data_IF_531043219541
#
_entry.id   IF_531043219541
#
_cell.length_a   1.000
_cell.length_b   1.000
_cell.length_c   1.000
_cell.angle_alpha   90.00
_cell.angle_beta   90.00
_cell.angle_gamma   90.00
#
_symmetry.space_group_name_H-M   'P 1'
#
loop_
_entity.id
_entity.type
_entity.pdbx_description
1 polymer ?
#
# COMPACT_ATOMS: atom_id res chain seq x y z
N UNK A 1 -8.54 -2.40 24.08
CA UNK A 1 -9.39 -3.47 23.35
C UNK A 1 -8.82 -4.45 24.00
N UNK A 2 -9.14 -5.58 24.60
CA UNK A 2 -8.20 -6.30 25.50
C UNK A 2 -8.30 -8.19 24.59
N UNK A 3 -8.85 -7.99 23.00
CA UNK A 3 -9.14 -9.28 22.29
C UNK A 3 -8.43 -8.81 21.13
N UNK A 4 -8.26 -10.07 20.37
CA UNK A 4 -7.78 -9.88 19.12
C UNK A 4 -8.61 -9.99 18.08
N UNK A 5 -8.32 -8.56 17.38
CA UNK A 5 -9.15 -8.18 16.37
C UNK A 5 -9.66 -9.49 15.00
N UNK A 6 -9.06 -10.50 15.08
CA UNK A 6 -9.14 -11.29 14.01
C UNK A 6 -9.64 -12.92 14.17
N UNK A 7 -9.57 -13.02 15.78
CA UNK A 7 -10.31 -14.24 16.19
C UNK A 7 -10.78 -14.03 17.85
N UNK A 8 -10.95 -13.25 18.32
CA UNK A 8 -11.17 -12.81 19.35
C UNK A 8 -11.32 -13.09 20.84
N UNK A 9 -9.71 -13.83 20.28
CA UNK A 9 -8.84 -14.33 21.53
C UNK A 9 -8.60 -13.08 22.62
N UNK A 10 -9.01 -13.31 23.94
CA UNK A 10 -8.34 -12.46 24.60
C UNK A 10 -6.88 -12.11 24.63
N UNK A 11 -6.28 -10.93 24.81
CA UNK A 11 -5.12 -10.81 24.44
C UNK A 11 -4.53 -10.89 25.80
N UNK A 12 -3.62 -11.65 25.79
CA UNK A 12 -2.75 -11.28 27.14
C UNK A 12 -1.67 -10.40 27.46
N UNK A 13 -1.29 -8.99 28.20
CA UNK A 13 -0.96 -7.99 28.37
C UNK A 13 0.38 -8.36 29.57
N UNK A 14 1.16 -9.45 28.84
CA UNK A 14 2.39 -9.51 29.93
C UNK A 14 3.43 -8.25 30.60
N UNK A 15 3.07 -7.36 31.44
CA UNK A 15 3.83 -6.04 31.72
C UNK A 15 4.81 -6.69 32.50
N UNK A 16 6.12 -6.68 32.39
CA UNK A 16 6.92 -7.43 32.94
C UNK A 16 7.75 -5.86 34.22
N UNK A 17 8.14 -6.15 34.82
CA UNK A 17 9.11 -5.05 35.45
C UNK A 17 9.85 -4.42 35.07
N UNK A 18 11.04 -4.83 34.23
CA UNK A 18 11.25 -4.18 33.46
C UNK A 18 10.87 -3.18 31.93
N UNK A 19 9.54 -3.85 31.83
CA UNK A 19 9.15 -2.95 30.56
C UNK A 19 8.65 -1.72 31.46
N UNK A 20 7.92 -1.43 32.72
CA UNK A 20 7.46 -0.82 33.37
C UNK A 20 8.62 0.28 33.92
N UNK A 21 9.95 -0.15 34.01
CA UNK A 21 10.99 1.02 34.26
C UNK A 21 11.35 1.29 33.30
N UNK A 22 10.91 0.89 31.65
CA UNK A 22 11.89 1.51 30.28
C UNK A 22 11.18 2.99 30.09
N UNK A 23 10.25 3.39 30.47
CA UNK A 23 9.69 4.76 29.84
C UNK A 23 8.99 4.37 28.20
N UNK A 24 9.16 3.34 28.05
CA UNK A 24 8.38 3.01 26.20
C UNK A 24 7.08 3.19 26.67
N UNK A 25 6.77 3.80 25.27
CA UNK A 25 4.92 3.60 25.26
C UNK A 25 4.28 2.36 25.32
N UNK A 26 3.32 2.06 25.93
CA UNK A 26 2.75 0.19 25.93
C UNK A 26 2.15 0.45 24.49
N UNK A 27 2.73 -0.54 23.82
CA UNK A 27 2.39 -0.84 22.51
C UNK A 27 1.27 -1.96 22.62
N UNK A 28 -0.03 -1.86 22.99
CA UNK A 28 -1.20 -3.05 23.06
C UNK A 28 -1.41 -3.36 21.75
N UNK A 29 -1.27 -4.98 21.82
CA UNK A 29 -1.13 -5.58 20.49
C UNK A 29 -2.56 -6.13 20.36
N UNK A 30 -3.17 -5.58 19.15
CA UNK A 30 -4.11 -5.43 18.56
C UNK A 30 -4.80 -6.78 18.02
N UNK A 31 -3.78 -7.78 17.91
CA UNK A 31 -3.60 -9.28 17.32
C UNK A 31 -2.91 -9.81 18.14
N UNK A 32 -3.01 -11.44 18.39
CA UNK A 32 -2.49 -12.39 18.90
C UNK A 32 -0.88 -12.77 17.86
N UNK A 33 -0.29 -13.43 18.44
CA UNK A 33 0.53 -13.81 17.91
C UNK A 33 0.60 -15.01 16.35
N UNK A 34 -0.43 -16.15 17.13
CA UNK A 34 -0.96 -17.12 16.31
C UNK A 34 -1.67 -16.48 14.85
N UNK A 35 -2.83 -15.46 15.23
CA UNK A 35 -2.72 -14.62 14.32
C UNK A 35 -2.29 -13.91 13.29
N UNK A 36 -1.17 -12.86 13.89
CA UNK A 36 -0.04 -12.37 13.02
C UNK A 36 1.06 -13.36 12.34
N UNK A 37 1.18 -14.80 12.76
CA UNK A 37 2.05 -15.36 12.39
C UNK A 37 1.19 -16.27 10.56
N UNK A 38 0.31 -16.16 10.32
CA UNK A 38 -0.52 -16.16 9.46
C UNK A 38 -0.32 -15.30 8.31
N UNK A 39 0.39 -14.59 8.60
CA UNK A 39 0.25 -13.10 7.28
C UNK A 39 2.05 -13.73 6.90
N UNK A 40 2.07 -14.20 5.57
CA UNK A 40 3.13 -14.58 4.60
C UNK A 40 3.77 -13.60 5.12
N UNK A 41 5.04 -12.61 4.99
CA UNK A 41 5.97 -11.78 4.61
C UNK A 41 6.28 -12.13 3.42
N UNK A 42 7.12 -11.23 3.22
CA UNK A 42 7.90 -11.10 1.08
C UNK A 42 8.85 -10.89 1.84
N UNK A 43 10.10 -11.73 1.42
CA UNK A 43 11.19 -12.24 1.44
C UNK A 43 11.90 -11.11 0.17
N UNK A 44 12.30 -10.06 0.90
CA UNK A 44 12.96 -9.27 -0.43
C UNK A 44 13.83 -9.25 -1.08
N UNK A 45 14.98 -10.78 -0.66
CA UNK A 45 16.53 -11.16 -0.94
C UNK A 45 16.09 -12.39 -1.89
N UNK A 46 14.84 -12.55 -2.20
CA UNK A 46 14.01 -13.20 -3.51
C UNK A 46 13.09 -12.83 -4.06
N UNK A 47 12.71 -11.73 -3.56
CA UNK A 47 11.36 -11.46 -4.62
C UNK A 47 12.09 -10.61 -6.17
N UNK A 48 10.48 -10.46 -6.45
CA UNK A 48 10.80 -9.71 -7.86
C UNK A 48 11.40 -8.63 -7.50
N UNK A 49 12.79 -7.73 -7.90
CA UNK A 49 12.60 -6.01 -7.65
C UNK A 49 11.84 -5.40 -8.69
N UNK A 50 11.34 -5.71 -9.29
CA UNK A 50 10.15 -4.49 -9.84
C UNK A 50 9.01 -4.58 -9.28
N UNK A 51 8.39 -5.74 -8.66
CA UNK A 51 6.89 -5.44 -8.35
C UNK A 51 6.61 -5.94 -6.85
N UNK A 52 8.00 -6.64 -6.82
CA UNK A 52 7.91 -7.07 -5.06
C UNK A 52 7.42 -8.62 -4.36
N UNK A 53 7.45 -9.16 -6.15
CA UNK A 53 6.32 -10.70 -6.29
C UNK A 53 7.14 -12.02 -5.42
N UNK A 54 6.75 -12.71 -4.04
CA UNK A 54 7.58 -13.41 -4.05
C UNK A 54 7.93 -14.58 -4.62
N UNK A 55 9.24 -14.96 -5.19
CA UNK A 55 9.76 -15.73 -6.08
C UNK A 55 11.01 -16.78 -4.99
N UNK A 56 11.39 -17.74 -6.13
CA UNK A 56 12.19 -18.85 -5.01
C UNK A 56 13.96 -18.33 -5.17
N UNK A 57 13.96 -17.17 -6.10
CA UNK A 57 15.29 -16.70 -6.33
C UNK A 57 14.98 -14.57 -7.00
N UNK A 58 15.84 -14.28 -6.39
CA UNK A 58 15.64 -12.33 -7.19
C UNK A 58 15.76 -12.55 -8.58
N UNK A 59 14.57 -12.03 -8.94
CA UNK A 59 14.71 -12.34 -10.76
C UNK A 59 13.53 -11.37 -11.06
N UNK A 60 13.25 -11.13 -12.02
CA UNK A 60 12.17 -10.07 -12.41
C UNK A 60 11.17 -11.64 -13.19
N UNK A 61 10.09 -11.27 -13.03
CA UNK A 61 8.78 -11.83 -12.80
C UNK A 61 8.39 -11.63 -14.43
N UNK A 62 7.66 -12.10 -15.32
CA UNK A 62 6.81 -12.41 -16.26
C UNK A 62 5.73 -11.02 -16.84
N UNK A 63 5.31 -10.80 -14.99
CA UNK A 63 4.58 -9.26 -15.08
C UNK A 63 5.35 -8.48 -15.53
N UNK A 64 6.50 -8.57 -14.60
CA UNK A 64 7.13 -7.31 -14.97
C UNK A 64 8.29 -6.97 -16.20
N UNK A 65 8.56 -8.20 -16.95
CA UNK A 65 9.00 -8.14 -18.57
C UNK A 65 7.85 -7.84 -19.19
N UNK A 66 6.76 -8.30 -18.72
CA UNK A 66 5.68 -7.73 -19.74
C UNK A 66 5.45 -6.06 -19.51
N UNK A 67 5.70 -5.40 -18.57
CA UNK A 67 6.16 -4.15 -18.17
C UNK A 67 7.30 -3.43 -19.60
N UNK A 68 8.39 -4.05 -19.37
CA UNK A 68 9.75 -3.87 -20.12
C UNK A 68 10.05 -3.94 -21.51
N UNK A 69 8.77 -4.72 -21.88
CA UNK A 69 8.36 -4.52 -23.40
C UNK A 69 7.33 -3.87 -23.72
N UNK A 70 6.51 -3.60 -22.94
CA UNK A 70 5.40 -2.65 -22.90
C UNK A 70 6.49 -0.86 -23.05
N UNK A 71 7.92 -1.14 -22.77
CA UNK A 71 8.79 0.15 -23.03
C UNK A 71 8.64 0.82 -21.05
N UNK A 72 7.87 0.61 -20.51
CA UNK A 72 7.67 1.13 -19.40
C UNK A 72 9.42 0.69 -18.48
N UNK A 73 9.96 1.70 -18.07
CA UNK A 73 10.90 1.34 -16.77
C UNK A 73 9.76 1.11 -15.31
N UNK A 74 10.55 -0.51 -14.95
CA UNK A 74 9.91 -1.10 -13.75
C UNK A 74 9.61 0.31 -12.04
N UNK A 75 9.04 -0.15 -11.75
CA UNK A 75 8.38 1.19 -10.49
C UNK A 75 9.10 0.56 -9.48
N UNK A 76 10.12 -0.59 -9.37
CA UNK A 76 10.80 -1.15 -8.24
C UNK A 76 9.98 -0.91 -6.79
N UNK A 77 8.70 -1.73 -6.49
CA UNK A 77 7.59 -1.83 -5.70
C UNK A 77 8.47 -2.99 -4.86
N UNK A 78 7.97 -2.55 -3.41
CA UNK A 78 8.51 -3.43 -1.94
C UNK A 78 7.19 -3.26 -1.57
N UNK A 79 6.56 -4.84 -1.61
CA UNK A 79 5.54 -5.37 -0.91
C UNK A 79 5.85 -6.24 0.72
N UNK A 80 5.33 -5.62 1.28
CA UNK A 80 5.63 -5.98 2.64
C UNK A 80 5.25 -7.82 2.90
N UNK A 81 4.09 -7.97 2.44
CA UNK A 81 3.06 -9.01 2.50
C UNK A 81 2.48 -10.03 1.09
N UNK A 82 2.56 -11.32 1.11
CA UNK A 82 1.95 -11.94 0.33
C UNK A 82 0.20 -11.44 0.36
N UNK A 83 -0.23 -11.50 -1.05
CA UNK A 83 -1.72 -11.32 -1.08
C UNK A 83 -2.37 -13.02 -1.31
N UNK A 84 -2.57 -13.54 -0.35
CA UNK A 84 -2.97 -14.93 -0.20
C UNK A 84 -4.29 -14.72 0.48
N UNK A 85 -5.04 -15.59 0.77
CA UNK A 85 -6.28 -15.89 1.40
C UNK A 85 -6.72 -15.01 2.57
N UNK A 86 -5.80 -15.37 3.72
CA UNK A 86 -5.60 -14.77 4.85
C UNK A 86 -5.36 -13.06 4.66
N UNK A 87 -4.70 -12.44 3.68
CA UNK A 87 -4.32 -11.49 3.69
C UNK A 87 -5.53 -10.29 2.52
N UNK A 88 -6.19 -11.81 1.91
CA UNK A 88 -7.43 -11.32 1.07
C UNK A 88 -8.60 -11.06 2.30
N UNK A 89 -8.93 -11.89 3.28
CA UNK A 89 -9.93 -11.78 4.56
C UNK A 89 -9.85 -10.32 5.12
N UNK A 90 -8.30 -10.14 5.54
CA UNK A 90 -8.00 -8.68 5.98
C UNK A 90 -8.24 -7.70 5.38
N UNK A 91 -7.98 -7.64 3.79
CA UNK A 91 -8.49 -6.63 3.04
C UNK A 91 -9.80 -6.19 2.83
N UNK A 92 -10.81 -7.52 2.76
CA UNK A 92 -12.01 -7.49 2.68
C UNK A 92 -12.89 -6.83 3.79
N UNK A 93 -11.91 -7.31 5.08
CA UNK A 93 -12.59 -6.69 6.22
C UNK A 93 -12.30 -5.30 6.45
N UNK A 94 -11.46 -4.40 6.48
CA UNK A 94 -10.54 -3.38 6.25
C UNK A 94 -11.40 -2.54 5.13
N UNK A 95 -11.34 -3.06 3.90
CA UNK A 95 -11.32 -1.75 3.04
C UNK A 95 -13.25 -2.33 2.53
N UNK A 96 -13.97 -3.19 2.85
CA UNK A 96 -15.34 -3.42 2.05
C UNK A 96 -15.99 -3.35 3.25
N UNK A 97 -15.86 -4.10 4.26
CA UNK A 97 -16.79 -3.49 5.43
C UNK A 97 -16.61 -2.42 6.07
N UNK A 98 -15.27 -1.85 5.92
CA UNK A 98 -14.94 -0.53 6.91
C UNK A 98 -14.77 -0.69 8.45
N UNK A 99 -14.45 -1.83 8.65
CA UNK A 99 -13.49 -1.85 9.97
C UNK A 99 -12.26 -1.19 10.40
N UNK A 100 -12.46 0.34 10.46
CA UNK A 100 -11.21 1.02 10.73
C UNK A 100 -10.38 0.77 11.45
N UNK A 101 -10.86 -0.30 12.42
CA UNK A 101 -9.63 -0.30 13.78
C UNK A 101 -8.28 -1.53 13.26
N UNK A 102 -8.96 -2.65 12.01
CA UNK A 102 -8.20 -2.99 11.19
C UNK A 102 -6.60 -2.50 10.82
N UNK A 103 -7.26 -0.88 10.22
CA UNK A 103 -5.42 -0.11 10.50
C UNK A 103 -4.32 -0.34 11.61
N UNK A 104 -4.71 -0.98 12.65
CA UNK A 104 -3.69 -1.14 13.76
C UNK A 104 -3.13 -2.17 13.29
N UNK A 105 -3.74 -3.23 12.77
CA UNK A 105 -2.65 -4.06 12.80
C UNK A 105 -1.69 -4.73 12.22
N UNK A 106 -1.88 -2.97 10.71
CA UNK A 106 0.21 -3.63 10.08
C UNK A 106 0.42 -1.32 10.41
N UNK A 107 -0.22 -0.95 10.60
CA UNK A 107 -0.05 0.56 11.09
C UNK A 107 1.38 0.74 11.31
N UNK A 108 2.23 0.22 12.34
CA UNK A 108 3.39 0.33 12.66
C UNK A 108 4.20 -0.06 11.85
N UNK A 109 4.02 -0.89 11.35
CA UNK A 109 5.58 -1.93 10.59
C UNK A 109 5.24 -1.00 8.98
N UNK A 110 3.92 -0.44 8.82
CA UNK A 110 4.12 0.07 7.52
C UNK A 110 4.25 1.18 7.45
N UNK A 111 4.31 2.13 8.61
CA UNK A 111 4.67 3.57 9.03
C UNK A 111 6.37 2.88 8.91
N UNK A 112 6.80 2.08 9.50
CA UNK A 112 8.12 2.12 9.65
C UNK A 112 8.90 1.55 8.38
N UNK A 113 8.04 0.97 7.84
CA UNK A 113 8.53 1.13 6.06
C UNK A 113 8.52 2.04 5.63
N UNK A 114 7.68 3.08 5.54
CA UNK A 114 7.38 4.51 4.77
C UNK A 114 8.96 5.09 5.12
N UNK A 115 9.08 5.62 6.70
CA UNK A 115 9.47 6.05 7.47
C UNK A 115 11.20 6.10 6.53
N UNK A 116 11.59 4.88 6.52
CA UNK A 116 12.96 4.55 5.63
C UNK A 116 13.12 5.53 4.38
N UNK A 117 12.30 5.78 3.86
CA UNK A 117 12.16 6.40 2.55
C UNK A 117 11.81 7.62 3.06
N UNK A 118 11.34 8.29 3.47
CA UNK A 118 11.29 9.45 4.23
C UNK A 118 12.58 9.80 4.80
N UNK A 119 13.43 9.24 5.23
CA UNK A 119 14.46 9.37 6.00
C UNK A 119 15.48 9.61 4.78
N UNK A 120 15.12 8.99 3.54
CA UNK A 120 16.21 9.59 2.27
C UNK A 120 15.97 10.15 1.65
N UNK A 121 14.58 11.23 1.73
CA UNK A 121 14.63 12.31 0.82
C UNK A 121 13.01 11.88 0.27
N UNK A 122 12.43 10.99 0.19
CA UNK A 122 11.04 10.52 -1.15
C UNK A 122 9.64 11.42 -0.31
N UNK A 123 9.68 12.13 -1.14
CA UNK A 123 8.22 12.78 -0.78
C UNK A 123 6.97 11.44 -1.09
N UNK A 124 6.07 11.38 0.24
CA UNK A 124 5.61 10.55 0.24
C UNK A 124 4.34 10.85 -0.34
N UNK A 125 3.33 10.09 -1.43
CA UNK A 125 2.17 10.25 -2.49
C UNK A 125 1.41 9.06 -2.50
N UNK A 126 0.56 9.11 -1.51
CA UNK A 126 -0.42 8.06 -1.26
C UNK A 126 -1.59 7.88 -2.42
N UNK A 127 -2.14 6.71 -2.83
CA UNK A 127 -2.60 6.51 -4.34
C UNK A 127 -4.18 7.43 -3.61
N UNK A 128 -4.88 8.32 -4.64
CA UNK A 128 -6.03 8.70 -3.92
C UNK A 128 -7.11 7.12 -4.20
N UNK A 129 -8.28 7.77 -3.31
CA UNK A 129 -9.05 6.66 -3.68
C UNK A 129 -10.34 7.74 -4.37
N UNK A 130 -11.68 6.73 -5.21
CA UNK A 130 -12.52 7.03 -5.87
C UNK A 130 -13.13 7.92 -4.55
N UNK A 131 -14.12 9.29 -4.96
CA UNK A 131 -14.99 9.70 -3.82
C UNK A 131 -15.80 9.06 -4.37
N UNK A 132 -16.67 8.29 -5.06
CA UNK A 132 -17.93 7.43 -4.75
C UNK A 132 -17.88 6.59 -3.98
N UNK A 133 -16.12 5.85 -3.84
CA UNK A 133 -15.72 4.81 -3.04
C UNK A 133 -15.78 5.11 -1.52
N UNK A 134 -15.37 6.68 -1.40
CA UNK A 134 -14.95 6.82 -0.48
C UNK A 134 -16.29 7.11 0.06
N UNK A 135 -17.12 7.70 -0.42
CA UNK A 135 -18.47 8.33 0.19
C UNK A 135 -19.43 7.52 1.00
N UNK A 136 -19.64 6.30 -0.29
CA UNK A 136 -20.84 5.16 -0.61
C UNK A 136 -20.45 3.72 0.25
N UNK A 137 -19.29 3.94 0.00
CA UNK A 137 -18.69 2.18 0.63
C UNK A 137 -17.63 2.21 1.82
N UNK A 138 -16.63 3.11 2.46
CA UNK A 138 -15.36 3.37 3.06
C UNK A 138 -15.80 4.33 4.38
N UNK A 139 -16.24 5.46 3.98
CA UNK A 139 -15.50 6.82 4.68
C UNK A 139 -14.15 6.95 5.18
N UNK A 140 -13.39 6.37 4.37
CA UNK A 140 -11.79 6.82 4.96
C UNK A 140 -11.06 6.59 3.70
N UNK A 141 -9.61 6.80 3.50
CA UNK A 141 -8.53 6.17 2.53
C UNK A 141 -7.98 5.14 3.98
N UNK A 142 -7.62 3.80 3.22
CA UNK A 142 -6.78 2.36 3.90
C UNK A 142 -5.45 2.84 3.85
N UNK A 143 -4.88 4.40 3.00
CA UNK A 143 -3.43 4.34 2.95
C UNK A 143 -2.94 5.09 4.18
N UNK A 144 -3.84 6.05 4.22
CA UNK A 144 -3.74 7.39 5.13
C UNK A 144 -3.86 6.73 6.29
N UNK A 145 -4.81 5.58 6.39
CA UNK A 145 -5.50 4.81 7.88
C UNK A 145 -4.53 4.33 8.05
N UNK A 146 -3.42 3.86 7.63
CA UNK A 146 -2.11 2.90 7.48
C UNK A 146 -0.74 4.07 8.22
N UNK A 147 -0.58 5.20 7.14
CA UNK A 147 0.14 6.57 7.16
C UNK A 147 0.16 7.09 8.67
N UNK A 148 -1.07 6.92 9.09
CA UNK A 148 -1.29 7.77 10.03
C UNK A 148 -1.19 9.31 10.18
N UNK A 149 0.38 9.62 10.89
CA UNK A 149 0.26 11.36 11.28
C UNK A 149 2.04 11.36 10.39
N UNK A 150 2.20 10.59 9.07
CA UNK A 150 2.97 10.46 8.22
C UNK A 150 2.92 11.70 7.20
N UNK A 151 3.41 12.58 7.28
CA UNK A 151 3.67 14.05 6.03
C UNK A 151 3.36 13.23 4.74
N UNK A 152 2.44 13.50 4.15
CA UNK A 152 2.07 13.26 2.55
C UNK A 152 1.28 14.43 1.71
N UNK A 153 2.38 14.07 0.55
CA UNK A 153 2.35 15.13 -0.29
C UNK A 153 0.71 14.77 -1.09
N UNK A 154 -0.73 15.74 -1.69
CA UNK A 154 -1.57 15.24 -2.17
C UNK A 154 -1.29 15.82 -3.95
N UNK A 155 0.00 14.82 -4.86
CA UNK A 155 0.05 15.23 -6.32
C UNK A 155 -0.97 14.88 -7.33
N UNK A 156 -1.87 13.94 -6.53
CA UNK A 156 -2.55 13.33 -7.73
C UNK A 156 -4.20 13.47 -6.91
N UNK A 157 -5.01 13.82 -8.01
CA UNK A 157 -6.49 13.49 -7.70
C UNK A 157 -7.38 12.32 -8.54
N UNK A 158 -8.24 11.85 -8.16
CA UNK A 158 -9.15 10.67 -9.12
C UNK A 158 -9.12 11.83 -10.31
N UNK A 159 -9.80 11.72 -11.52
CA UNK A 159 -10.35 11.96 -12.67
C UNK A 159 -11.69 11.85 -12.57
N UNK A 160 -12.37 13.07 -12.25
CA UNK A 160 -13.64 13.26 -12.59
C UNK A 160 -14.49 12.65 -13.70
N UNK A 161 -14.46 11.43 -13.80
CA UNK A 161 -15.71 10.72 -15.28
C UNK A 161 -17.45 10.90 -14.82
N UNK A 162 -17.55 11.94 -14.99
CA UNK A 162 -19.17 12.06 -15.70
C UNK A 162 -19.38 10.82 -16.43
N UNK A 163 -20.30 10.34 -16.24
CA UNK A 163 -20.76 9.35 -17.28
C UNK A 163 -20.51 7.51 -16.96
N UNK A 164 -19.43 7.25 -15.88
CA UNK A 164 -19.11 6.04 -15.59
C UNK A 164 -20.12 4.85 -15.39
N UNK A 165 -20.61 4.37 -15.92
CA UNK A 165 -21.52 2.54 -15.79
C UNK A 165 -20.68 1.97 -15.12
N UNK A 166 -21.02 1.67 -13.62
CA UNK A 166 -20.09 0.33 -13.08
C UNK A 166 -20.15 -0.77 -13.79
N UNK A 167 -18.68 -0.89 -14.24
CA UNK A 167 -18.65 -2.43 -14.21
C UNK A 167 -17.75 -3.04 -13.02
N UNK A 168 -18.11 -3.61 -12.66
CA UNK A 168 -17.61 -4.34 -11.17
C UNK A 168 -16.81 -5.52 -11.84
N UNK A 169 -16.94 -6.05 -13.04
CA UNK A 169 -16.69 -6.96 -12.94
C UNK A 169 -15.50 -7.26 -14.54
N UNK A 170 -13.83 -6.82 -14.18
CA UNK A 170 -13.17 -6.24 -15.34
C UNK A 170 -12.13 -7.16 -15.32
N UNK A 171 -11.87 -8.62 -16.14
CA UNK A 171 -10.51 -8.93 -16.21
C UNK A 171 -9.33 -8.48 -16.63
N UNK A 172 -8.42 -9.10 -15.73
CA UNK A 172 -7.32 -8.90 -16.36
C UNK A 172 -6.88 -7.72 -16.83
N UNK A 173 -6.89 -8.76 -18.42
CA UNK A 173 -7.11 -8.10 -20.03
C UNK A 173 -7.61 -7.02 -20.07
N UNK A 174 -9.01 -6.45 -19.53
CA UNK A 174 -9.38 -5.09 -19.70
C UNK A 174 -8.80 -3.87 -18.81
N UNK A 175 -8.24 -4.34 -17.30
CA UNK A 175 -7.65 -3.68 -16.79
C UNK A 175 -6.47 -3.17 -17.34
N UNK A 176 -5.34 -3.35 -18.48
CA UNK A 176 -4.51 -3.29 -19.10
C UNK A 176 -4.71 -2.39 -20.18
N UNK A 177 -6.12 -2.05 -20.49
CA UNK A 177 -6.67 -0.72 -21.33
C UNK A 177 -7.34 0.23 -20.34
N UNK A 178 -7.13 0.32 -19.60
CA UNK A 178 -7.97 1.40 -19.01
C UNK A 178 -7.07 2.79 -19.22
N UNK A 179 -7.91 3.73 -19.25
CA UNK A 179 -8.02 4.97 -19.43
C UNK A 179 -7.28 5.55 -18.30
N UNK A 180 -5.82 6.66 -18.09
CA UNK A 180 -5.32 7.52 -17.29
C UNK A 180 -6.78 7.54 -15.89
N UNK A 181 -6.60 7.12 -14.68
CA UNK A 181 -7.75 7.20 -13.77
C UNK A 181 -7.19 8.95 -13.11
N UNK A 182 -5.76 9.41 -13.38
CA UNK A 182 -5.52 10.33 -12.14
C UNK A 182 -5.06 11.94 -13.20
N UNK A 183 -5.46 12.95 -12.25
CA UNK A 183 -4.63 14.04 -12.18
C UNK A 183 -3.85 14.80 -11.96
N UNK A 184 -2.66 15.19 -12.29
CA UNK A 184 -1.76 15.48 -11.39
C UNK A 184 -1.97 17.01 -11.39
N UNK A 185 -2.26 17.56 -9.82
CA UNK A 185 -2.21 18.73 -8.52
C UNK A 185 -0.92 19.50 -8.16
N UNK A 186 -0.03 18.65 -8.36
CA UNK A 186 1.07 19.16 -7.70
C UNK A 186 1.92 20.21 -7.55
N UNK A 187 3.09 20.81 -7.38
CA UNK A 187 3.96 21.67 -7.77
C UNK A 187 4.34 21.70 -9.24
N UNK A 188 4.75 22.48 -10.06
CA UNK A 188 4.80 23.03 -11.79
C UNK A 188 5.96 22.45 -12.03
N UNK A 189 6.72 21.80 -10.92
CA UNK A 189 8.13 21.46 -11.44
C UNK A 189 8.50 20.29 -9.64
N UNK A 190 8.81 19.12 -10.62
CA UNK A 190 9.55 17.99 -9.57
C UNK A 190 10.98 17.78 -9.64
N UNK A 191 11.53 18.12 -10.64
CA UNK A 191 12.82 17.70 -10.98
C UNK A 191 13.75 17.24 -10.31
N UNK A 192 13.66 17.46 -8.62
CA UNK A 192 14.65 17.51 -7.65
C UNK A 192 14.15 16.24 -6.95
N UNK A 193 12.54 15.98 -7.23
CA UNK A 193 11.74 15.12 -5.92
C UNK A 193 12.39 13.70 -6.46
N UNK A 194 12.29 12.97 -5.39
CA UNK A 194 12.27 11.47 -5.22
C UNK A 194 11.08 11.33 -4.53
N UNK A 195 10.18 10.39 -5.74
CA UNK A 195 8.62 9.92 -5.21
C UNK A 195 8.69 8.88 -4.62
N UNK A 196 7.91 8.64 -3.51
CA UNK A 196 7.15 7.09 -3.16
C UNK A 196 5.79 7.05 -3.29
N UNK A 197 5.07 6.65 -4.32
CA UNK A 197 4.10 6.10 -4.20
C UNK A 197 3.42 4.99 -3.18
N UNK A 198 2.67 5.43 -2.43
CA UNK A 198 1.80 4.39 -1.60
C UNK A 198 1.02 3.78 -2.16
N UNK A 199 0.53 2.21 -1.92
CA UNK A 199 -0.95 1.33 -2.39
C UNK A 199 -1.17 0.68 -1.58
N UNK A 200 -2.23 -0.04 -1.35
CA UNK A 200 -2.85 -1.21 -0.61
C UNK A 200 -2.36 -2.21 -0.96
N UNK A 201 -2.35 -2.47 -2.24
CA UNK A 201 -1.80 -4.05 -3.01
C UNK A 201 -1.48 -3.74 -4.45
N UNK A 202 -0.31 -4.69 -4.72
CA UNK A 202 0.12 -4.49 -6.22
C UNK A 202 -0.37 -5.78 -7.11
N UNK A 203 -1.57 -5.76 -7.36
CA UNK A 203 -2.35 -6.61 -8.30
C UNK A 203 -1.65 -7.24 -10.22
N UNK A 204 -2.09 -5.98 -10.74
CA UNK A 204 -1.11 -5.31 -12.11
C UNK A 204 -0.15 -4.49 -11.82
N UNK A 205 -0.21 -3.89 -11.26
CA UNK A 205 0.51 -2.43 -11.42
C UNK A 205 -0.12 -1.66 -12.37
N UNK A 206 -1.03 -1.92 -12.73
CA UNK A 206 -1.54 -0.73 -13.41
C UNK A 206 -1.81 0.91 -12.90
N UNK A 207 -2.96 0.72 -11.32
CA UNK A 207 -2.53 1.92 -10.80
C UNK A 207 -1.15 2.92 -10.88
N UNK A 208 -0.53 1.97 -10.40
CA UNK A 208 1.35 2.35 -9.78
C UNK A 208 1.76 3.37 -11.27
N UNK A 209 1.54 2.15 -11.85
CA UNK A 209 2.31 3.03 -13.16
C UNK A 209 1.78 4.21 -14.24
N UNK A 210 0.37 4.39 -14.03
CA UNK A 210 -0.56 5.50 -14.46
C UNK A 210 -0.11 6.69 -13.16
N UNK A 211 0.06 6.33 -12.14
CA UNK A 211 0.82 7.40 -11.17
C UNK A 211 1.76 7.77 -11.37
N UNK A 212 2.44 6.84 -11.42
CA UNK A 212 4.19 7.04 -11.83
C UNK A 212 4.52 7.79 -13.13
N UNK A 213 3.88 7.57 -14.34
CA UNK A 213 3.52 8.45 -15.58
C UNK A 213 3.48 9.90 -15.18
N UNK A 214 2.03 10.39 -14.58
CA UNK A 214 2.28 11.65 -14.54
C UNK A 214 3.46 12.28 -13.61
N UNK A 215 3.84 11.35 -12.56
CA UNK A 215 4.68 12.37 -11.82
C UNK A 215 6.02 12.34 -12.26
N UNK A 216 6.71 11.56 -13.41
CA UNK A 216 7.86 11.49 -13.93
C UNK A 216 7.35 13.04 -15.34
N UNK A 217 6.48 12.89 -15.71
CA UNK A 217 5.87 14.02 -16.96
C UNK A 217 6.15 15.28 -15.97
N UNK A 218 5.34 15.60 -15.09
CA UNK A 218 5.37 16.59 -14.37
C UNK A 218 7.60 16.60 -13.60
N UNK A 219 8.41 16.07 -13.99
CA UNK A 219 10.33 15.61 -13.73
C UNK A 219 10.49 14.92 -12.47
N UNK A 220 9.38 14.24 -12.03
CA UNK A 220 9.94 13.77 -10.39
C UNK A 220 11.29 12.39 -11.14
N UNK A 221 12.22 13.02 -10.72
CA UNK A 221 13.47 12.78 -10.51
C UNK A 221 13.63 11.18 -10.27
N UNK A 222 12.90 10.28 -9.74
CA UNK A 222 12.52 9.12 -8.83
C UNK A 222 11.37 8.56 -8.98
N UNK A 223 10.86 7.46 -9.15
CA UNK A 223 9.41 7.05 -8.95
C UNK A 223 9.19 6.03 -8.21
N UNK A 224 9.24 5.76 -7.13
CA UNK A 224 8.83 4.01 -6.53
C UNK A 224 7.67 3.81 -5.73
N UNK A 225 7.35 2.30 -5.26
CA UNK A 225 6.43 2.30 -4.14
C UNK A 225 6.58 1.09 -3.17
N UNK A 226 5.20 2.00 -2.37
CA UNK A 226 5.94 0.67 -0.91
C UNK A 226 4.03 0.22 -1.64
N UNK A 227 3.76 -1.04 -1.12
CA UNK A 227 2.39 -1.67 -1.26
C UNK A 227 2.36 -2.33 -0.04
N UNK A 228 1.18 -2.68 1.18
CA UNK A 228 1.11 -3.46 1.95
C UNK A 228 1.03 -5.12 1.65
N UNK A 229 0.59 -5.34 0.44
CA UNK A 229 0.12 -7.02 -0.40
C UNK A 229 0.83 -6.70 -1.97
N UNK A 230 1.68 -8.19 -1.86
CA UNK A 230 1.81 -8.61 -3.48
C UNK A 230 1.45 -9.69 -3.67
#
# INVERSE_FOLDING_TARGET
MNECLLCGRKLKQDMTFDFLLSFKPLARPVVCENCQKKFKRIDFKTSCPGCGRQMSKKTICEDCKGWEKAGYKLILNQALYKYDEIMKAYVTRYKFMGDYRYRFIFADEFQKKVAEFQKQGYAIVPIPVDRETFEKTRGFNQVLGWLGKIDCENYLVMRQNKGRLKQSHKDRAMRMKTKQPFEYVGPNNLSDKKILLVDDIYTTGRTLYHAKTLLEDAGAKFVTSVTLAR
#
